data_IF_903158091052
#
_entry.id   IF_903158091052
#
_cell.length_a   1.000
_cell.length_b   1.000
_cell.length_c   1.000
_cell.angle_alpha   90.00
_cell.angle_beta   90.00
_cell.angle_gamma   90.00
#
_symmetry.space_group_name_H-M   'P 1'
#
loop_
_entity.id
_entity.type
_entity.pdbx_description
1 polymer ?
#
# COMPACT_ATOMS: atom_id res chain seq x y z
N UNK A 1 13.34 -3.17 6.91
CA UNK A 1 11.84 -1.88 6.78
C UNK A 1 10.92 -2.23 7.21
N UNK A 2 10.70 -1.47 8.23
CA UNK A 2 8.90 -2.44 8.90
C UNK A 2 8.25 -3.11 7.98
N UNK A 3 7.42 -3.88 8.23
CA UNK A 3 6.68 -4.70 7.46
C UNK A 3 5.49 -3.75 6.87
N UNK A 4 5.16 -2.81 7.77
CA UNK A 4 4.12 -1.81 7.35
C UNK A 4 4.52 -0.81 5.88
N UNK A 5 5.75 -0.43 6.47
CA UNK A 5 6.98 0.54 5.59
C UNK A 5 6.70 -0.03 4.28
N UNK A 6 7.08 -1.17 3.95
CA UNK A 6 7.25 -2.09 2.95
C UNK A 6 5.95 -2.23 2.06
N UNK A 7 4.77 -2.45 2.77
CA UNK A 7 3.51 -2.23 2.19
C UNK A 7 3.16 -1.60 1.93
N UNK A 8 3.20 0.07 2.49
CA UNK A 8 2.99 1.12 1.78
C UNK A 8 3.74 1.41 0.89
N UNK A 9 4.81 1.06 1.16
CA UNK A 9 5.65 1.85 -0.38
C UNK A 9 5.52 0.65 -1.76
N UNK A 10 4.91 -0.43 -1.25
CA UNK A 10 4.60 -1.15 -2.49
C UNK A 10 3.14 -1.05 -2.81
N UNK A 11 1.86 -0.61 -2.43
CA UNK A 11 0.79 0.00 -2.38
C UNK A 11 1.00 1.11 -3.12
N UNK A 12 2.37 2.52 -2.93
CA UNK A 12 2.37 3.98 -3.58
C UNK A 12 2.73 3.25 -5.00
N UNK A 13 4.18 2.14 -5.19
CA UNK A 13 4.46 1.74 -6.35
C UNK A 13 3.29 1.26 -7.17
N UNK A 14 2.60 0.41 -6.88
CA UNK A 14 1.30 0.18 -7.42
C UNK A 14 0.53 0.96 -7.91
N UNK A 15 0.28 2.08 -7.49
CA UNK A 15 -0.64 3.28 -7.20
C UNK A 15 0.13 4.02 -8.34
N UNK A 16 1.41 4.64 -8.45
CA UNK A 16 1.97 5.02 -9.86
C UNK A 16 2.20 4.45 -11.18
N UNK A 17 1.52 3.55 -11.06
CA UNK A 17 1.42 2.26 -12.76
C UNK A 17 0.62 3.28 -13.74
N UNK A 18 0.54 3.40 -14.71
CA UNK A 18 -0.18 3.86 -15.36
C UNK A 18 -1.04 2.98 -16.07
N UNK A 19 -1.71 1.88 -14.96
CA UNK A 19 -2.84 1.24 -15.34
C UNK A 19 -4.07 2.11 -14.65
N UNK A 20 -4.96 1.25 -15.47
CA UNK A 20 -6.54 1.92 -14.55
C UNK A 20 -6.44 1.39 -13.57
N UNK A 21 -6.70 0.02 -13.52
CA UNK A 21 -6.77 -0.84 -12.20
C UNK A 21 -5.31 -0.84 -10.76
N UNK A 22 -4.48 -0.53 -11.20
CA UNK A 22 -3.46 -0.24 -10.65
C UNK A 22 -3.49 0.65 -9.44
N UNK A 23 -4.58 1.60 -10.08
CA UNK A 23 -4.25 3.16 -9.02
C UNK A 23 -4.91 2.35 -7.99
N UNK A 24 -6.97 1.63 -8.02
CA UNK A 24 -7.35 1.13 -7.05
C UNK A 24 -6.59 -0.15 -6.54
N UNK A 25 -5.75 -1.03 -6.75
CA UNK A 25 -5.33 -1.66 -6.27
C UNK A 25 -4.08 -1.11 -5.25
N UNK A 26 -3.95 0.00 -5.45
CA UNK A 26 -2.54 0.60 -5.02
C UNK A 26 -2.83 1.18 -4.36
N UNK A 27 -4.18 1.84 -3.82
CA UNK A 27 -5.00 2.66 -2.79
C UNK A 27 -5.13 1.58 -1.79
N UNK A 28 -5.69 0.38 -1.85
CA UNK A 28 -6.34 -0.72 -0.73
C UNK A 28 -4.77 -1.17 -0.15
N UNK A 29 -4.03 -1.26 -1.18
CA UNK A 29 -2.39 -1.77 -0.82
C UNK A 29 -1.86 -0.29 0.79
N UNK A 30 -2.00 0.21 0.35
CA UNK A 30 -1.14 1.27 1.10
C UNK A 30 -2.41 1.49 2.06
N UNK A 31 -3.57 1.68 2.01
CA UNK A 31 -4.65 1.43 3.18
C UNK A 31 -4.41 0.15 4.18
N UNK A 32 -4.26 -0.88 3.30
CA UNK A 32 -4.04 -1.93 4.25
C UNK A 32 -2.67 -2.05 5.01
N UNK A 33 -1.32 -1.13 4.46
CA UNK A 33 -0.38 -1.11 5.46
C UNK A 33 -0.37 -0.13 6.38
N UNK A 34 -1.22 0.65 6.30
CA UNK A 34 -1.36 1.93 7.34
C UNK A 34 -2.75 1.31 8.64
N UNK A 35 -3.24 0.59 8.18
CA UNK A 35 -4.31 -0.21 8.99
C UNK A 35 -3.35 -1.04 10.00
N UNK A 36 -2.32 -1.88 9.10
CA UNK A 36 -1.91 -2.76 9.55
C UNK A 36 -0.63 -2.04 10.70
N UNK A 37 -0.05 -0.82 10.44
CA UNK A 37 0.69 -0.07 11.13
C UNK A 37 0.06 -0.22 12.66
N UNK A 38 -1.45 0.31 12.56
CA UNK A 38 -2.02 1.03 13.58
C UNK A 38 -3.03 -0.50 14.60
N UNK A 39 -3.21 -2.06 13.90
CA UNK A 39 -3.71 -2.61 14.17
C UNK A 39 -2.69 -3.94 15.09
N UNK A 40 -1.92 -3.92 14.29
CA UNK A 40 -1.25 -5.42 14.67
C UNK A 40 -0.10 -5.07 14.90
N UNK A 41 0.98 -3.84 14.85
CA UNK A 41 1.93 -3.42 15.01
C UNK A 41 1.74 -2.14 16.01
#
# INVERSE_FOLDING_TARGET
MRTSTAIIVAGIALFLLPFPPTFTIGALVILAGVAYRFLAE
#
